data_IF_030752625533
#
_entry.id   IF_030752625533
#
_cell.length_a   1.000
_cell.length_b   1.000
_cell.length_c   1.000
_cell.angle_alpha   90.00
_cell.angle_beta   90.00
_cell.angle_gamma   90.00
#
_symmetry.space_group_name_H-M   'P 1'
#
loop_
_entity.id
_entity.type
_entity.pdbx_description
1 polymer ?
#
# COMPACT_ATOMS: atom_id res chain seq x y z
N UNK A 1 -14.01 -14.36 -3.20
CA UNK A 1 -12.86 -14.38 -2.94
C UNK A 1 -11.02 -14.43 -3.98
N UNK A 2 -11.52 -15.72 -4.54
CA UNK A 2 -9.95 -15.01 -5.83
C UNK A 2 -9.56 -14.58 -6.76
N UNK A 3 -10.67 -13.57 -7.02
CA UNK A 3 -10.51 -12.24 -7.65
C UNK A 3 -9.89 -11.54 -7.03
N UNK A 4 -10.65 -11.39 -5.57
CA UNK A 4 -9.80 -10.21 -4.77
C UNK A 4 -8.29 -10.48 -4.13
N UNK A 5 -8.19 -11.76 -4.05
CA UNK A 5 -6.67 -12.34 -3.56
C UNK A 5 -5.55 -11.85 -5.14
N UNK A 6 -5.81 -12.32 -6.10
CA UNK A 6 -5.39 -11.84 -7.38
C UNK A 6 -4.86 -10.34 -7.34
N UNK A 7 -6.38 -9.53 -7.24
CA UNK A 7 -6.28 -8.20 -7.46
C UNK A 7 -5.25 -7.47 -6.30
N UNK A 8 -4.85 -7.88 -4.93
CA UNK A 8 -4.46 -7.77 -4.14
C UNK A 8 -2.91 -7.79 -4.15
N UNK A 9 -2.94 -9.28 -4.77
CA UNK A 9 -1.34 -9.78 -4.35
C UNK A 9 -0.89 -9.33 -5.73
N UNK A 10 -1.53 -8.61 -6.77
CA UNK A 10 -0.85 -7.66 -8.16
C UNK A 10 -0.62 -6.28 -7.31
N UNK A 11 -1.68 -5.70 -6.38
CA UNK A 11 -1.53 -4.58 -6.10
C UNK A 11 -0.52 -4.25 -5.06
N UNK A 12 -0.02 -4.86 -3.95
CA UNK A 12 1.18 -5.27 -3.53
C UNK A 12 2.49 -5.66 -3.99
N UNK A 13 2.28 -6.74 -5.10
CA UNK A 13 3.42 -6.79 -5.77
C UNK A 13 4.02 -6.07 -6.59
N UNK A 14 3.33 -4.86 -7.12
CA UNK A 14 3.26 -3.67 -7.89
C UNK A 14 3.95 -2.83 -7.02
N UNK A 15 3.73 -2.43 -5.73
CA UNK A 15 4.01 -1.58 -4.65
C UNK A 15 5.70 -2.40 -4.17
N UNK A 16 5.59 -3.28 -3.95
CA UNK A 16 7.09 -4.11 -3.83
C UNK A 16 7.74 -4.04 -4.66
N UNK A 17 7.65 -4.29 -6.07
CA UNK A 17 8.46 -4.10 -7.75
C UNK A 17 8.97 -2.49 -7.79
N UNK A 18 8.47 -1.35 -7.26
CA UNK A 18 8.27 -0.21 -7.38
C UNK A 18 9.48 0.02 -5.85
N UNK A 19 8.91 -0.36 -4.97
CA UNK A 19 10.09 -0.20 -3.72
C UNK A 19 11.59 -0.69 -3.92
N UNK A 20 11.40 -1.43 -4.49
CA UNK A 20 12.50 -2.40 -4.65
C UNK A 20 13.24 -1.48 -6.01
N UNK A 21 13.09 -1.03 -7.03
CA UNK A 21 13.43 0.01 -7.90
C UNK A 21 14.28 0.94 -7.33
N UNK A 22 13.69 1.76 -6.24
CA UNK A 22 13.70 2.83 -5.69
C UNK A 22 15.06 2.57 -4.98
N UNK A 23 14.81 1.07 -4.61
CA UNK A 23 16.39 1.20 -3.38
C UNK A 23 17.61 0.92 -4.20
N UNK A 24 17.35 0.44 -5.64
CA UNK A 24 18.23 -0.15 -6.44
C UNK A 24 19.14 0.44 -7.43
N UNK A 25 18.59 2.19 -7.60
CA UNK A 25 18.47 2.91 -8.08
C UNK A 25 18.73 4.13 -7.66
N UNK A 26 18.26 4.35 -6.45
CA UNK A 26 18.40 5.77 -5.72
C UNK A 26 19.32 5.74 -5.09
N UNK A 27 20.07 5.91 -5.51
CA UNK A 27 21.61 6.17 -4.82
C UNK A 27 21.66 7.80 -3.87
N UNK A 28 21.07 9.09 -4.29
CA UNK A 28 21.03 10.16 -3.18
C UNK A 28 19.94 9.69 -1.98
N UNK A 29 19.18 8.92 -2.38
CA UNK A 29 17.83 8.51 -1.30
C UNK A 29 18.87 7.98 -0.09
N UNK A 30 19.99 6.65 -0.27
CA UNK A 30 21.31 6.50 0.59
C UNK A 30 21.94 7.07 1.44
N UNK A 31 22.06 8.08 0.43
CA UNK A 31 23.19 9.01 0.77
C UNK A 31 22.99 10.26 1.37
N UNK A 32 21.94 10.90 1.35
CA UNK A 32 21.20 11.82 1.94
C UNK A 32 20.03 11.45 2.82
N UNK A 33 19.22 10.47 3.19
CA UNK A 33 17.86 9.48 3.97
C UNK A 33 18.17 8.16 4.14
N UNK A 34 19.67 8.09 4.73
CA UNK A 34 19.39 6.39 4.57
C UNK A 34 18.41 5.69 5.42
N UNK A 35 17.92 6.52 6.73
CA UNK A 35 16.52 5.92 7.64
C UNK A 35 15.67 6.01 6.57
N UNK A 36 15.18 6.82 5.80
CA UNK A 36 14.13 6.44 4.88
C UNK A 36 13.92 5.40 4.00
N UNK A 37 15.35 5.66 3.38
CA UNK A 37 15.56 4.23 2.17
C UNK A 37 15.31 3.12 3.58
N UNK A 38 15.86 2.65 4.93
CA UNK A 38 15.67 1.39 5.66
C UNK A 38 14.27 1.44 5.87
N UNK A 39 13.20 2.02 6.59
CA UNK A 39 11.67 1.99 6.23
C UNK A 39 11.33 1.57 5.18
N UNK A 40 11.89 1.74 4.12
CA UNK A 40 10.92 1.89 2.37
C UNK A 40 11.66 0.45 2.25
N UNK A 41 12.41 -0.34 3.15
CA UNK A 41 13.20 -1.81 3.27
C UNK A 41 11.83 -2.65 3.80
N UNK A 42 11.76 -2.37 4.92
CA UNK A 42 10.26 -2.38 5.70
C UNK A 42 9.55 -2.55 5.07
N UNK A 43 8.55 -1.57 4.23
CA UNK A 43 7.43 -1.43 3.38
C UNK A 43 7.58 -2.66 2.34
N UNK A 44 8.29 -2.70 1.70
CA UNK A 44 8.66 -3.71 0.66
C UNK A 44 8.89 -5.44 1.37
N UNK A 45 9.29 -5.83 2.84
CA UNK A 45 9.14 -6.72 2.78
C UNK A 45 7.84 -7.04 3.37
N UNK A 46 7.05 -6.37 3.37
CA UNK A 46 5.56 -6.07 4.49
C UNK A 46 4.63 -6.68 3.45
N UNK A 47 5.10 -5.95 2.22
CA UNK A 47 4.54 -5.96 0.98
C UNK A 47 4.14 -7.70 0.51
N UNK A 48 5.48 -8.34 0.31
CA UNK A 48 5.78 -9.81 -0.25
C UNK A 48 5.15 -10.36 0.94
N UNK A 49 5.34 -10.22 2.76
CA UNK A 49 4.67 -11.04 3.38
C UNK A 49 2.93 -10.99 3.52
N UNK A 50 2.75 -10.03 3.21
CA UNK A 50 1.02 -9.84 3.23
C UNK A 50 0.43 -10.52 1.75
N UNK A 51 1.41 -10.69 0.29
CA UNK A 51 1.21 -11.55 -0.55
C UNK A 51 1.25 -12.92 -0.46
N UNK A 52 2.23 -13.62 0.51
CA UNK A 52 1.84 -14.88 1.08
C UNK A 52 0.83 -14.90 2.12
N UNK A 53 0.37 -14.40 3.15
CA UNK A 53 -0.69 -13.52 3.69
C UNK A 53 -1.80 -13.91 2.73
N UNK A 54 -2.26 -13.18 1.51
CA UNK A 54 -3.55 -13.24 0.69
C UNK A 54 -3.55 -14.69 0.53
N UNK A 55 -2.85 -15.64 0.37
CA UNK A 55 -3.13 -16.86 -0.48
C UNK A 55 -3.62 -17.91 0.51
N UNK A 56 -2.42 -17.60 2.07
CA UNK A 56 -2.75 -18.50 3.28
C UNK A 56 -3.96 -18.17 3.67
N UNK A 57 -4.17 -17.09 4.20
CA UNK A 57 -5.11 -15.93 5.33
C UNK A 57 -6.13 -15.49 4.95
N UNK A 58 -7.35 -15.29 3.72
CA UNK A 58 -7.08 -14.02 3.11
C UNK A 58 -7.80 -12.98 4.07
N UNK A 59 -9.00 -13.34 4.84
CA UNK A 59 -9.85 -12.82 5.60
C UNK A 59 -8.73 -11.72 6.15
N UNK A 60 -7.78 -12.06 7.41
CA UNK A 60 -7.12 -11.61 8.00
C UNK A 60 -5.56 -10.87 7.35
N UNK A 61 -5.76 -11.23 6.22
CA UNK A 61 -4.66 -10.34 4.93
C UNK A 61 -5.34 -9.32 4.52
N UNK A 62 -6.85 -8.91 4.49
CA UNK A 62 -7.27 -7.60 3.83
C UNK A 62 -7.12 -7.06 4.64
N UNK A 63 -7.16 -7.33 6.13
CA UNK A 63 -7.46 -5.98 6.97
C UNK A 63 -5.86 -5.77 7.40
N UNK A 64 -5.04 -7.04 7.17
CA UNK A 64 -3.49 -6.43 7.56
C UNK A 64 -2.91 -5.27 6.59
N UNK A 65 -3.30 -5.79 4.82
CA UNK A 65 -2.96 -5.16 3.54
C UNK A 65 -3.61 -3.45 4.08
N UNK A 66 -4.71 -3.32 4.76
CA UNK A 66 -5.64 -2.60 4.94
C UNK A 66 -3.97 -1.53 6.01
N UNK A 67 -4.28 -1.89 7.18
CA UNK A 67 -3.47 -1.44 8.41
C UNK A 67 -1.74 -1.05 7.38
N UNK A 68 -1.25 -1.99 7.00
CA UNK A 68 0.59 -1.97 6.01
C UNK A 68 0.00 -0.57 5.52
N UNK A 69 -1.27 -0.55 4.32
CA UNK A 69 -1.26 0.75 3.26
C UNK A 69 -1.56 2.28 4.10
N UNK A 70 -2.15 2.03 4.99
CA UNK A 70 -2.53 2.93 6.40
C UNK A 70 -1.44 3.49 6.73
N UNK A 71 -0.40 2.62 7.31
CA UNK A 71 0.72 3.39 7.86
C UNK A 71 1.85 3.69 6.64
N UNK A 72 2.19 2.89 5.81
CA UNK A 72 2.73 3.62 4.64
C UNK A 72 2.69 4.98 3.70
N UNK A 73 1.14 5.02 3.69
CA UNK A 73 0.20 6.29 3.51
C UNK A 73 0.39 7.44 4.05
N UNK A 74 1.14 7.17 5.54
CA UNK A 74 0.74 8.18 6.90
C UNK A 74 2.64 8.53 6.52
N UNK A 75 3.42 7.41 6.60
CA UNK A 75 4.65 7.68 6.64
C UNK A 75 4.87 8.59 5.68
N UNK A 76 4.61 8.03 4.39
CA UNK A 76 4.86 9.25 2.77
C UNK A 76 4.55 10.31 2.76
N UNK A 77 3.41 10.37 3.45
CA UNK A 77 2.97 12.14 3.92
C UNK A 77 3.30 12.89 4.95
N UNK A 78 3.84 12.16 5.76
CA UNK A 78 4.77 12.66 6.78
C UNK A 78 6.39 13.01 6.45
N UNK A 79 6.74 11.89 5.06
CA UNK A 79 7.63 12.36 4.31
C UNK A 79 8.02 13.79 3.90
N UNK A 80 6.47 14.03 2.79
CA UNK A 80 6.41 15.14 2.26
C UNK A 80 6.10 16.48 3.16
N UNK A 81 5.61 16.58 4.28
CA UNK A 81 4.71 17.48 5.22
C UNK A 81 6.35 18.15 6.10
N UNK A 82 6.79 16.96 7.02
CA UNK A 82 7.85 17.20 7.59
C UNK A 82 9.07 16.03 8.13
N UNK A 83 9.21 15.72 6.64
CA UNK A 83 10.26 15.23 6.43
C UNK A 83 11.45 15.96 6.38
N UNK A 84 12.61 15.65 7.69
CA UNK A 84 13.79 16.58 7.53
C UNK A 84 15.49 15.65 7.36
N UNK A 85 15.54 14.84 6.58
CA UNK A 85 17.10 14.19 7.04
C UNK A 85 17.90 14.85 7.89
N UNK A 86 18.81 14.69 8.16
CA UNK A 86 19.97 15.26 8.93
C UNK A 86 20.76 15.85 8.21
N UNK A 87 20.77 17.92 8.55
CA UNK A 87 21.97 17.90 6.78
C UNK A 87 21.34 18.63 5.97
N UNK A 88 19.92 18.46 5.63
CA UNK A 88 19.00 18.66 4.75
C UNK A 88 17.93 19.82 4.79
N UNK A 89 17.84 20.40 4.00
CA UNK A 89 16.56 21.75 4.20
C UNK A 89 15.50 20.89 3.68
N UNK A 90 14.32 20.79 4.67
CA UNK A 90 12.92 20.24 4.43
C UNK A 90 12.55 20.02 2.55
N UNK A 91 12.53 21.83 2.07
CA UNK A 91 12.26 21.77 1.32
C UNK A 91 12.34 21.23 -0.07
N UNK A 92 14.07 20.75 -0.25
CA UNK A 92 14.95 20.12 -0.98
C UNK A 92 15.08 18.50 -0.87
N UNK A 93 14.37 18.16 0.54
CA UNK A 93 13.84 16.75 0.67
C UNK A 93 12.35 16.19 0.16
N UNK A 94 11.39 17.44 0.11
CA UNK A 94 9.89 17.33 -0.20
C UNK A 94 10.22 17.26 -1.84
N UNK A 95 10.79 18.65 -2.59
CA UNK A 95 10.78 18.70 -3.71
C UNK A 95 11.47 17.61 -4.74
N UNK A 96 12.43 16.49 -4.25
CA UNK A 96 13.14 15.32 -4.89
C UNK A 96 11.90 14.58 -4.45
N UNK A 97 11.53 14.36 -3.39
CA UNK A 97 10.09 13.40 -3.26
C UNK A 97 9.10 13.65 -4.26
N UNK A 98 8.63 14.92 -4.48
CA UNK A 98 7.45 14.89 -5.65
C UNK A 98 7.95 14.72 -6.74
N UNK A 99 9.11 15.35 -7.40
CA UNK A 99 9.84 15.24 -8.62
C UNK A 99 10.36 13.41 -8.97
N UNK A 100 9.82 12.75 -7.65
CA UNK A 100 10.52 11.21 -8.05
C UNK A 100 9.03 10.50 -8.17
N UNK A 101 9.04 10.55 -9.60
CA UNK A 101 7.74 9.26 -10.16
C UNK A 101 7.51 8.12 -9.19
N UNK A 102 8.67 6.95 -8.84
CA UNK A 102 8.72 6.02 -8.35
C UNK A 102 7.72 6.23 -6.79
N UNK A 103 8.50 7.27 -6.49
CA UNK A 103 7.83 7.43 -4.84
C UNK A 103 6.30 8.20 -4.89
N UNK A 104 5.55 9.02 -6.10
CA UNK A 104 4.76 9.27 -6.25
C UNK A 104 3.58 7.84 -6.46
N UNK A 105 4.23 7.41 -7.31
CA UNK A 105 3.15 6.10 -8.00
C UNK A 105 3.23 5.30 -6.31
N UNK A 106 4.07 4.86 -5.49
CA UNK A 106 3.88 4.21 -4.63
C UNK A 106 2.78 5.04 -3.70
N UNK A 107 2.63 5.93 -3.15
CA UNK A 107 1.90 7.00 -2.69
C UNK A 107 0.56 6.78 -3.42
N UNK A 108 -0.09 6.66 -4.60
CA UNK A 108 -1.18 6.05 -5.34
C UNK A 108 -1.17 4.47 -5.02
N UNK A 109 -0.11 3.86 -5.03
CA UNK A 109 -0.51 2.49 -4.93
C UNK A 109 -1.18 2.57 -3.98
N UNK A 110 -0.53 2.90 -2.62
CA UNK A 110 -1.34 2.46 -1.06
C UNK A 110 -3.00 2.92 -1.08
N UNK A 111 -2.98 4.19 -1.64
CA UNK A 111 -4.57 4.86 -1.85
C UNK A 111 -5.06 3.18 -2.66
N UNK A 112 -4.81 2.77 -3.77
CA UNK A 112 -5.47 1.78 -4.12
C UNK A 112 -5.78 0.34 -3.79
N UNK A 113 -4.74 -0.01 -2.90
CA UNK A 113 -4.66 -1.22 -2.01
C UNK A 113 -5.75 -0.49 -0.97
N UNK A 114 -5.81 0.42 -0.44
CA UNK A 114 -6.69 0.53 0.70
C UNK A 114 -8.34 0.64 -0.01
N UNK A 115 -8.26 1.11 -1.17
CA UNK A 115 -9.61 1.24 -1.95
C UNK A 115 -10.01 -0.47 -2.05
N UNK A 116 -8.96 -1.46 -2.57
CA UNK A 116 -9.50 -2.70 -2.67
C UNK A 116 -9.81 -3.48 -1.35
N UNK A 117 -8.55 -3.08 -0.50
CA UNK A 117 -9.25 -3.78 1.14
C UNK A 117 -10.33 -3.14 1.50
N UNK A 118 -10.87 -1.64 1.62
CA UNK A 118 -11.81 -1.62 2.09
C UNK A 118 -13.12 -2.10 1.49
N UNK A 119 -13.17 -2.00 0.13
CA UNK A 119 -13.95 -2.57 -0.68
C UNK A 119 -14.83 -4.47 -0.66
N UNK A 120 -12.92 -4.95 -0.45
CA UNK A 120 -13.06 -6.38 -0.49
C UNK A 120 -13.48 -6.97 1.16
N UNK A 121 -13.94 -5.37 2.03
CA UNK A 121 -14.18 -6.07 3.33
C UNK A 121 -15.72 -5.69 3.58
N UNK A 122 -16.06 -4.64 2.81
CA UNK A 122 -17.32 -3.72 2.97
C UNK A 122 -18.54 -4.43 2.18
N UNK A 123 -18.26 -5.15 0.80
CA UNK A 123 -18.72 -5.56 -0.18
C UNK A 123 -19.72 -7.03 0.02
N UNK A 124 -19.35 -7.85 1.41
CA UNK A 124 -19.79 -8.90 1.56
C UNK A 124 -20.89 -8.31 2.46
N UNK A 125 -20.85 -7.68 3.05
CA UNK A 125 -21.69 -7.21 4.49
C UNK A 125 -23.30 -6.01 3.82
N UNK A 126 -22.79 -5.49 2.52
CA UNK A 126 -23.93 -5.07 1.20
C UNK A 126 -24.67 -5.90 1.32
N UNK A 127 -24.10 -7.23 1.19
CA UNK A 127 -24.62 -8.54 0.38
C UNK A 127 -25.90 -8.93 1.30
N UNK A 128 -25.42 -8.94 2.69
CA UNK A 128 -25.80 -9.86 3.61
C UNK A 128 -27.27 -8.71 4.19
N UNK A 129 -27.49 -7.57 3.94
CA UNK A 129 -28.51 -6.73 4.10
C UNK A 129 -29.68 -6.53 3.14
N UNK A 130 -29.25 -7.59 1.66
CA UNK A 130 -30.16 -7.33 0.74
C UNK A 130 -31.33 -7.59 1.42
N UNK A 131 -32.88 -7.56 1.20
CA UNK A 131 -34.14 -8.00 2.03
C UNK A 131 -34.42 -9.03 1.25
N UNK A 132 -34.55 -10.57 1.95
CA UNK A 132 -35.12 -11.66 1.85
C UNK A 132 -36.23 -11.53 0.69
N UNK A 133 -37.21 -9.85 0.54
CA UNK A 133 -38.30 -9.75 0.23
C UNK A 133 -38.35 -10.15 -0.99
N UNK A 134 -37.20 -10.31 -1.72
CA UNK A 134 -37.26 -10.48 -3.40
C UNK A 134 -37.10 -11.98 -3.90
N UNK A 135 -37.46 -13.21 -3.05
CA UNK A 135 -37.08 -13.91 -3.42
C UNK A 135 -38.83 -14.55 -3.87
N UNK A 136 -39.33 -14.09 -4.91
CA UNK A 136 -40.66 -14.44 -5.62
C UNK A 136 -40.22 -15.58 -5.94
N UNK A 137 -40.86 -17.21 -5.35
CA UNK A 137 -41.29 -18.12 -5.65
C UNK A 137 -41.96 -18.38 -7.12
N UNK A 138 -40.82 -18.88 -8.09
CA UNK A 138 -40.67 -19.74 -9.22
C UNK A 138 -41.16 -21.13 -8.58
N UNK A 139 -42.80 -21.28 -8.98
CA UNK A 139 -43.19 -22.23 -9.05
C UNK A 139 -42.71 -22.99 -9.99
#
# INVERSE_FOLDING_TARGET
MKVVRLILSVALGASALVGIQIMATDFWLWSAAPTHAYGLIAFVALDLALILGVWRATRPAIFGALLTATFQLVAMLGDIIGGQPAGLPAAVFRNYLLANTAYVGLLVTQGLIMIIAIGAWALPRLHDHWPWSLRIVRS
#
